data_IF_128876580761
#
_entry.id   IF_128876580761
#
_cell.length_a   1.000
_cell.length_b   1.000
_cell.length_c   1.000
_cell.angle_alpha   90.00
_cell.angle_beta   90.00
_cell.angle_gamma   90.00
#
_symmetry.space_group_name_H-M   'P 1'
#
loop_
_entity.id
_entity.type
_entity.pdbx_description
1 polymer ?
#
# COMPACT_ATOMS: atom_id res chain seq x y z
N UNK A 1 17.61 5.70 44.73
CA UNK A 1 18.29 4.44 45.15
C UNK A 1 18.08 3.90 44.37
N UNK A 2 19.36 3.03 43.49
CA UNK A 2 19.96 2.24 42.94
C UNK A 2 19.74 2.48 40.76
N UNK A 3 20.71 2.40 40.61
CA UNK A 3 21.18 2.60 39.26
C UNK A 3 21.42 1.09 38.64
N UNK A 4 20.83 0.61 37.34
CA UNK A 4 21.87 -0.11 36.98
C UNK A 4 22.02 0.27 35.47
N UNK A 5 23.11 0.83 34.82
CA UNK A 5 23.27 0.75 33.59
C UNK A 5 23.65 -0.49 33.00
N UNK A 6 24.15 -1.20 32.00
CA UNK A 6 24.59 -2.37 31.01
C UNK A 6 24.54 -1.67 30.07
N UNK A 7 26.33 -1.27 29.58
CA UNK A 7 26.63 -1.73 28.50
C UNK A 7 27.26 -3.29 27.87
N UNK A 8 26.59 -2.90 26.46
CA UNK A 8 27.06 -4.67 25.92
C UNK A 8 27.84 -3.73 24.65
N UNK A 9 28.74 -3.79 24.58
CA UNK A 9 30.18 -4.31 23.95
C UNK A 9 30.10 -4.71 21.97
N UNK A 10 30.42 -4.14 21.23
CA UNK A 10 30.47 -3.74 19.92
C UNK A 10 31.52 -5.15 19.65
N UNK A 11 31.22 -5.78 19.01
CA UNK A 11 31.93 -6.85 18.44
C UNK A 11 32.62 -6.84 16.74
N UNK A 12 33.89 -6.52 16.95
CA UNK A 12 34.55 -6.07 15.43
C UNK A 12 35.05 -7.28 14.85
N UNK A 13 34.71 -7.97 13.39
CA UNK A 13 35.18 -9.09 13.22
C UNK A 13 36.45 -8.76 12.40
N UNK A 14 36.96 -9.29 12.21
CA UNK A 14 38.65 -9.27 11.52
C UNK A 14 38.63 -9.47 10.67
N UNK A 15 38.84 -9.20 9.01
CA UNK A 15 39.42 -9.44 7.96
C UNK A 15 40.32 -10.20 8.22
N UNK A 16 40.22 -11.83 7.82
CA UNK A 16 41.56 -12.47 7.58
C UNK A 16 42.32 -12.16 6.27
N UNK A 17 43.33 -11.74 5.89
CA UNK A 17 44.31 -11.89 4.22
C UNK A 17 44.94 -12.79 4.39
N UNK A 18 44.84 -13.92 3.84
CA UNK A 18 46.27 -14.79 3.89
C UNK A 18 46.40 -15.43 1.98
N UNK A 19 47.28 -14.76 1.28
CA UNK A 19 47.84 -14.79 0.73
C UNK A 19 49.50 -15.85 0.98
N UNK A 20 49.73 -17.41 0.51
CA UNK A 20 51.01 -16.90 0.17
C UNK A 20 51.43 -17.04 -1.27
N UNK A 21 52.45 -16.23 -1.50
CA UNK A 21 53.31 -16.22 -2.13
C UNK A 21 53.96 -17.79 -2.81
N UNK A 22 54.30 -18.80 -3.58
CA UNK A 22 55.49 -19.59 -3.88
C UNK A 22 55.69 -19.43 -5.28
N UNK A 23 56.90 -18.64 -5.97
CA UNK A 23 57.28 -19.17 -6.92
C UNK A 23 58.50 -20.35 -7.49
N UNK A 24 58.46 -21.38 -7.86
CA UNK A 24 59.00 -22.03 -8.19
C UNK A 24 59.40 -22.21 -9.75
N UNK A 25 60.71 -21.98 -10.59
CA UNK A 25 61.58 -22.09 -11.64
C UNK A 25 61.43 -23.54 -12.28
N UNK A 26 60.74 -23.34 -13.68
CA UNK A 26 61.96 -24.34 -14.54
C UNK A 26 62.54 -25.44 -14.95
N UNK A 27 62.44 -26.45 -15.44
CA UNK A 27 63.05 -25.73 -17.27
C UNK A 27 62.27 -26.55 -18.59
N UNK A 28 62.71 -25.80 -19.34
CA UNK A 28 62.74 -26.54 -20.53
C UNK A 28 62.47 -27.90 -21.20
N UNK A 29 61.94 -28.22 -22.01
CA UNK A 29 61.68 -29.14 -22.87
C UNK A 29 61.34 -28.90 -24.27
N UNK A 30 62.26 -28.75 -25.50
CA UNK A 30 61.88 -28.52 -26.92
C UNK A 30 61.77 -29.81 -27.67
N UNK A 31 60.25 -30.10 -28.71
CA UNK A 31 60.81 -30.95 -29.55
C UNK A 31 59.48 -31.58 -29.85
N UNK A 32 58.84 -31.05 -30.99
CA UNK A 32 57.62 -31.74 -31.54
C UNK A 32 56.75 -30.70 -32.89
N UNK A 33 57.29 -30.52 -33.82
CA UNK A 33 56.44 -30.06 -34.62
C UNK A 33 55.52 -31.00 -34.89
N UNK A 34 54.31 -30.94 -34.68
CA UNK A 34 53.44 -31.44 -36.11
C UNK A 34 52.49 -30.22 -36.19
N UNK A 35 52.39 -29.89 -37.20
CA UNK A 35 51.22 -28.86 -37.98
C UNK A 35 49.91 -29.93 -37.98
N UNK A 36 49.02 -29.73 -37.77
CA UNK A 36 47.90 -30.15 -37.50
C UNK A 36 46.79 -29.08 -37.77
N UNK A 37 46.10 -28.99 -38.39
CA UNK A 37 44.54 -28.63 -39.34
C UNK A 37 43.78 -27.74 -38.20
N UNK A 38 43.98 -26.20 -38.51
CA UNK A 38 42.78 -25.56 -38.05
C UNK A 38 41.37 -26.12 -38.67
N UNK A 39 41.03 -26.70 -37.23
CA UNK A 39 39.51 -26.83 -37.61
C UNK A 39 39.28 -25.34 -37.49
N UNK A 40 38.61 -24.65 -38.55
CA UNK A 40 38.13 -23.68 -38.70
C UNK A 40 36.25 -24.14 -38.16
N UNK A 41 36.73 -24.16 -36.65
CA UNK A 41 35.03 -24.40 -36.04
C UNK A 41 34.44 -22.88 -36.76
N UNK A 42 33.53 -22.73 -37.50
CA UNK A 42 32.51 -22.16 -37.97
C UNK A 42 31.48 -21.58 -36.72
N UNK A 43 32.07 -20.73 -36.07
CA UNK A 43 30.93 -20.10 -35.09
C UNK A 43 29.76 -19.68 -35.86
N UNK A 44 28.85 -20.65 -35.97
CA UNK A 44 27.64 -20.33 -35.92
C UNK A 44 27.10 -18.97 -35.38
N UNK A 45 27.20 -18.40 -35.86
CA UNK A 45 26.44 -16.56 -36.14
C UNK A 45 24.87 -17.17 -35.60
N UNK A 46 24.52 -17.49 -34.57
CA UNK A 46 23.20 -17.71 -34.11
C UNK A 46 22.39 -16.24 -33.55
N UNK A 47 23.20 -14.88 -33.79
CA UNK A 47 22.90 -14.21 -33.30
C UNK A 47 22.37 -12.67 -33.78
N UNK A 48 22.53 -12.95 -35.53
CA UNK A 48 22.33 -11.73 -36.48
C UNK A 48 20.79 -11.16 -36.23
N UNK A 49 19.72 -11.90 -35.47
CA UNK A 49 18.18 -11.72 -36.00
C UNK A 49 17.78 -11.05 -34.67
N UNK A 50 18.12 -12.10 -33.29
CA UNK A 50 18.34 -11.17 -32.25
C UNK A 50 18.86 -10.17 -31.56
N UNK A 51 19.36 -9.65 -32.15
CA UNK A 51 20.43 -8.94 -32.30
C UNK A 51 19.54 -6.97 -32.67
N UNK A 52 18.96 -7.40 -33.49
CA UNK A 52 18.18 -6.33 -34.34
C UNK A 52 17.07 -6.19 -33.80
N UNK A 53 15.84 -7.09 -33.58
CA UNK A 53 15.02 -6.85 -32.67
C UNK A 53 14.76 -7.21 -31.14
N UNK A 54 16.04 -7.38 -30.83
CA UNK A 54 15.81 -7.69 -29.23
C UNK A 54 15.55 -6.07 -28.64
N UNK A 55 16.37 -5.21 -28.89
CA UNK A 55 16.29 -3.74 -28.49
C UNK A 55 15.33 -3.21 -28.59
N UNK A 56 13.88 -4.05 -30.07
CA UNK A 56 12.70 -3.21 -30.27
C UNK A 56 11.96 -4.04 -29.20
N UNK A 57 12.15 -5.01 -29.00
CA UNK A 57 11.01 -6.07 -28.37
C UNK A 57 11.54 -5.33 -26.72
N UNK A 58 12.29 -4.94 -26.60
CA UNK A 58 13.01 -4.78 -24.82
C UNK A 58 12.41 -3.43 -24.97
N UNK A 59 12.17 -2.39 -26.06
CA UNK A 59 11.08 -1.13 -25.99
C UNK A 59 9.91 -1.31 -25.87
N UNK A 60 9.76 -2.28 -26.31
CA UNK A 60 8.18 -2.30 -26.76
C UNK A 60 7.64 -3.02 -24.72
N UNK A 61 8.52 -3.84 -24.21
CA UNK A 61 8.31 -4.51 -22.94
C UNK A 61 8.34 -3.13 -21.96
N UNK A 62 8.99 -2.26 -22.23
CA UNK A 62 9.41 -1.09 -21.56
C UNK A 62 7.97 -0.58 -21.61
N UNK A 63 7.69 0.07 -23.05
CA UNK A 63 5.92 0.83 -23.05
C UNK A 63 4.73 -0.21 -22.48
N UNK A 64 5.14 -1.49 -22.69
CA UNK A 64 3.69 -2.30 -22.04
C UNK A 64 3.99 -2.10 -20.28
N UNK A 65 4.86 -2.10 -19.92
CA UNK A 65 5.43 -2.03 -18.29
C UNK A 65 4.56 -0.61 -18.29
N UNK A 66 4.89 0.53 -18.37
CA UNK A 66 5.12 1.68 -18.44
C UNK A 66 3.01 2.08 -18.33
N UNK A 67 2.79 0.98 -19.29
CA UNK A 67 1.20 1.31 -19.37
C UNK A 67 0.78 0.91 -18.62
N UNK A 68 0.78 -0.33 -17.66
CA UNK A 68 0.17 -1.19 -16.85
C UNK A 68 0.45 -0.22 -15.71
N UNK A 69 2.16 0.55 -15.47
CA UNK A 69 1.73 1.25 -14.33
C UNK A 69 0.81 2.78 -14.57
N UNK A 70 0.72 2.92 -15.39
CA UNK A 70 0.26 4.34 -15.53
C UNK A 70 -1.67 3.83 -15.57
N UNK A 71 -1.94 2.83 -16.09
CA UNK A 71 -3.19 2.60 -16.36
C UNK A 71 -3.61 1.62 -14.65
N UNK A 72 -3.15 1.04 -13.78
CA UNK A 72 -3.27 0.80 -12.26
C UNK A 72 -3.39 1.77 -11.75
N UNK A 73 -2.65 3.52 -11.46
CA UNK A 73 -3.14 4.70 -10.92
C UNK A 73 -4.28 5.16 -10.98
N UNK A 74 -4.38 5.36 -12.64
CA UNK A 74 -5.80 5.98 -12.71
C UNK A 74 -6.91 5.50 -12.20
N UNK A 75 -6.72 4.09 -12.29
CA UNK A 75 -8.02 2.96 -11.64
C UNK A 75 -8.24 3.61 -10.03
N UNK A 76 -7.07 3.43 -9.17
CA UNK A 76 -7.31 4.38 -7.98
C UNK A 76 -7.34 4.95 -7.51
N UNK A 77 -7.43 6.10 -7.97
CA UNK A 77 -8.13 7.38 -7.94
C UNK A 77 -9.58 7.70 -8.43
N UNK A 78 -10.07 6.94 -9.22
CA UNK A 78 -11.10 7.18 -9.93
C UNK A 78 -11.96 6.12 -8.82
N UNK A 79 -11.68 4.99 -8.19
CA UNK A 79 -12.26 4.53 -6.97
C UNK A 79 -12.40 4.61 -5.86
N UNK A 80 -11.56 5.75 -5.29
CA UNK A 80 -11.25 6.44 -4.42
C UNK A 80 -12.35 8.19 -4.02
N UNK A 81 -12.58 9.20 -5.60
CA UNK A 81 -13.80 9.77 -5.56
C UNK A 81 -15.19 8.55 -5.07
N UNK A 82 -15.32 7.56 -6.52
CA UNK A 82 -16.44 6.79 -5.98
C UNK A 82 -16.63 6.51 -4.43
N UNK A 83 -15.57 5.62 -4.05
CA UNK A 83 -15.83 5.56 -2.48
C UNK A 83 -16.18 6.70 -1.58
N UNK A 84 -15.63 7.42 -2.00
CA UNK A 84 -15.99 9.00 -1.35
C UNK A 84 -17.34 9.13 -1.15
N UNK A 85 -17.60 9.46 -2.53
CA UNK A 85 -18.88 9.75 -2.99
C UNK A 85 -20.10 9.18 -2.46
N UNK A 86 -20.09 7.22 -2.68
CA UNK A 86 -20.49 6.25 -1.64
C UNK A 86 -20.91 6.39 -0.42
N UNK A 87 -19.54 6.30 0.17
CA UNK A 87 -19.80 6.81 1.46
C UNK A 87 -20.52 7.74 2.04
N UNK A 88 -20.29 9.12 1.02
CA UNK A 88 -21.17 10.00 1.60
C UNK A 88 -22.72 10.42 1.47
N UNK A 89 -22.90 9.36 0.56
CA UNK A 89 -24.16 9.10 -0.01
C UNK A 89 -25.02 7.58 1.55
N UNK A 90 -24.32 6.70 1.86
CA UNK A 90 -24.62 6.07 3.23
C UNK A 90 -24.62 6.77 4.12
N UNK A 91 -23.52 7.71 4.85
CA UNK A 91 -23.49 8.49 5.93
C UNK A 91 -24.85 9.54 5.63
N UNK A 92 -25.77 9.97 4.43
CA UNK A 92 -26.52 10.63 4.90
C UNK A 92 -27.65 9.42 5.03
N UNK A 93 -27.79 8.68 4.32
CA UNK A 93 -29.12 8.06 4.57
C UNK A 93 -28.76 7.48 5.89
N UNK A 94 -28.17 6.82 6.65
CA UNK A 94 -27.60 6.47 7.89
C UNK A 94 -28.61 7.58 9.12
N UNK A 95 -28.06 8.96 8.74
CA UNK A 95 -27.93 10.30 9.63
C UNK A 95 -29.54 10.69 9.56
N UNK A 96 -30.38 10.32 8.30
CA UNK A 96 -31.45 10.35 8.11
C UNK A 96 -32.38 9.63 8.50
N UNK A 97 -32.36 8.38 8.42
CA UNK A 97 -32.85 7.01 9.17
C UNK A 97 -32.63 6.88 10.66
N UNK A 98 -31.37 7.16 11.24
CA UNK A 98 -31.27 6.39 12.47
C UNK A 98 -31.20 8.44 13.31
N UNK A 99 -32.06 9.45 12.94
CA UNK A 99 -31.63 10.99 13.54
C UNK A 99 -31.60 10.54 15.11
N UNK A 100 -30.99 11.03 15.85
CA UNK A 100 -30.70 10.94 17.55
C UNK A 100 -30.97 9.84 18.15
N UNK A 101 -30.88 8.19 16.69
CA UNK A 101 -30.55 6.87 17.66
C UNK A 101 -29.44 6.33 17.13
N UNK A 102 -28.39 7.06 17.23
CA UNK A 102 -26.94 6.32 16.88
C UNK A 102 -27.10 5.13 17.99
N UNK A 103 -27.14 4.97 18.69
CA UNK A 103 -27.19 3.65 19.59
C UNK A 103 -27.56 2.33 19.38
N UNK A 104 -29.06 2.62 18.00
CA UNK A 104 -29.43 1.21 17.53
C UNK A 104 -28.74 1.13 16.07
N UNK A 105 -27.82 2.07 15.49
CA UNK A 105 -27.11 1.65 14.49
C UNK A 105 -25.82 0.24 14.26
N UNK A 106 -26.31 -0.72 14.33
CA UNK A 106 -25.29 -1.72 13.68
C UNK A 106 -24.95 -1.87 12.22
N UNK A 107 -23.94 -2.96 11.90
CA UNK A 107 -23.42 -2.95 10.50
C UNK A 107 -24.79 -4.34 10.05
N UNK A 108 -24.94 -5.17 10.87
CA UNK A 108 -26.35 -6.14 10.59
C UNK A 108 -27.23 -4.88 10.13
N UNK A 109 -28.08 -4.75 10.83
CA UNK A 109 -29.16 -3.84 10.54
C UNK A 109 -28.91 -2.64 9.51
N UNK A 110 -27.44 -1.94 9.22
CA UNK A 110 -27.62 -1.31 8.28
C UNK A 110 -27.38 -2.30 6.44
N UNK A 111 -26.95 -3.65 6.59
CA UNK A 111 -27.38 -4.34 5.45
C UNK A 111 -28.54 -4.83 5.39
N UNK A 112 -28.78 -4.95 6.57
CA UNK A 112 -30.51 -5.69 6.42
C UNK A 112 -31.61 -4.81 6.07
N UNK A 113 -31.30 -3.19 6.07
CA UNK A 113 -31.80 -2.31 5.24
C UNK A 113 -32.03 -1.73 3.80
N UNK A 114 -30.69 -3.08 3.24
CA UNK A 114 -30.34 -2.16 2.39
C UNK A 114 -29.42 -1.19 1.61
N UNK A 115 -29.20 -0.82 2.71
CA UNK A 115 -28.24 0.56 2.97
C UNK A 115 -26.75 0.68 2.11
N UNK A 116 -26.48 -0.16 1.94
CA UNK A 116 -25.28 -0.86 0.83
C UNK A 116 -25.64 -1.47 -0.75
N UNK A 117 -26.84 -1.39 -0.40
CA UNK A 117 -27.01 -1.73 -2.40
C UNK A 117 -27.23 -1.34 -3.29
N UNK A 118 -26.33 -1.74 -4.21
CA UNK A 118 -26.23 -0.76 -5.47
C UNK A 118 -25.38 -0.04 -5.40
N UNK A 119 -24.05 -0.35 -4.46
CA UNK A 119 -22.91 0.19 -4.93
C UNK A 119 -21.84 -0.66 -5.09
N UNK A 120 -20.89 0.22 -6.07
CA UNK A 120 -19.52 -0.27 -6.92
C UNK A 120 -18.15 -0.58 -5.71
N UNK A 121 -18.06 0.25 -4.93
CA UNK A 121 -17.22 -0.01 -4.03
C UNK A 121 -17.11 -0.34 -2.77
N UNK A 122 -17.85 -0.40 -1.99
CA UNK A 122 -18.86 -1.06 -0.91
C UNK A 122 -19.72 -2.47 -1.13
N UNK A 123 -18.97 -3.79 -1.40
CA UNK A 123 -19.52 -4.77 -1.77
C UNK A 123 -19.82 -5.92 -0.44
N UNK A 124 -21.02 -6.46 -0.52
CA UNK A 124 -21.61 -7.11 0.31
C UNK A 124 -21.12 -8.31 0.46
N UNK A 125 -20.82 -8.83 1.54
CA UNK A 125 -20.18 -10.18 1.46
C UNK A 125 -20.00 -11.07 3.27
N UNK A 126 -20.92 -11.79 3.01
CA UNK A 126 -21.09 -12.39 4.03
C UNK A 126 -21.04 -12.17 5.88
N UNK A 127 -22.36 -10.68 5.47
CA UNK A 127 -23.06 -10.09 6.22
C UNK A 127 -21.57 -8.99 6.41
N UNK A 128 -20.60 -8.71 6.53
CA UNK A 128 -19.71 -7.62 5.85
C UNK A 128 -19.61 -7.08 4.81
N UNK A 129 -19.38 -5.49 5.00
CA UNK A 129 -19.09 -4.82 3.91
C UNK A 129 -17.50 -4.86 3.25
N UNK A 130 -17.21 -4.98 2.34
CA UNK A 130 -15.92 -4.91 2.12
C UNK A 130 -15.60 -3.54 1.32
N UNK A 131 -14.41 -2.98 1.36
CA UNK A 131 -14.31 -1.79 0.59
C UNK A 131 -13.25 -1.83 -0.97
N UNK A 132 -13.71 -1.14 -1.47
CA UNK A 132 -12.79 -1.03 -2.92
C UNK A 132 -12.12 0.60 -2.99
N UNK A 133 -11.11 0.68 -3.07
CA UNK A 133 -9.75 0.31 -3.01
C UNK A 133 -9.32 -0.17 -1.01
N UNK A 134 -8.34 -1.17 -1.43
CA UNK A 134 -8.04 -1.73 -0.04
C UNK A 134 -8.46 -2.71 0.19
N UNK A 135 -9.22 -3.54 0.08
CA UNK A 135 -10.41 -4.81 0.38
C UNK A 135 -10.61 -4.87 1.48
N UNK A 136 -10.69 -3.55 2.69
CA UNK A 136 -10.78 -4.14 4.05
C UNK A 136 -12.53 -3.58 4.46
N UNK A 137 -12.68 -4.36 5.47
CA UNK A 137 -14.25 -4.60 6.02
C UNK A 137 -14.22 -3.16 6.94
N UNK A 138 -15.70 -2.47 6.21
CA UNK A 138 -15.94 -1.34 7.15
C UNK A 138 -16.73 -1.89 8.31
N UNK A 139 -16.98 -0.87 9.27
CA UNK A 139 -17.35 -0.88 10.52
C UNK A 139 -17.93 0.15 11.03
N UNK A 140 -19.23 -0.09 11.41
CA UNK A 140 -19.64 1.58 12.32
C UNK A 140 -20.12 0.94 13.75
N UNK A 141 -19.48 1.82 14.15
CA UNK A 141 -20.37 2.09 15.78
C UNK A 141 -20.55 3.31 16.21
N UNK A 142 -21.67 3.38 17.49
CA UNK A 142 -22.21 4.14 18.28
C UNK A 142 -20.78 4.90 18.57
N UNK A 143 -20.45 6.42 18.95
CA UNK A 143 -19.55 6.91 19.57
C UNK A 143 -20.42 8.23 19.57
N UNK A 144 -19.05 8.67 20.83
CA UNK A 144 -19.30 10.12 21.32
C UNK A 144 -18.13 11.45 20.65
N UNK A 145 -18.74 12.37 20.29
CA UNK A 145 -17.87 13.17 20.08
C UNK A 145 -17.89 14.30 21.28
N UNK A 146 -19.56 14.71 22.03
CA UNK A 146 -19.39 15.95 23.09
C UNK A 146 -20.43 14.75 24.28
N UNK A 147 -21.15 14.11 23.57
CA UNK A 147 -22.07 13.19 24.70
C UNK A 147 -22.45 11.44 24.16
N UNK A 148 -22.59 10.79 24.68
CA UNK A 148 -22.74 9.12 24.29
C UNK A 148 -23.87 9.20 23.58
N UNK A 149 -23.32 8.45 22.59
CA UNK A 149 -24.06 7.98 21.18
C UNK A 149 -24.32 9.31 20.37
N UNK A 150 -24.02 10.42 20.19
CA UNK A 150 -24.39 11.90 19.60
C UNK A 150 -23.74 11.54 18.30
N UNK A 151 -22.69 10.41 18.23
CA UNK A 151 -22.09 10.12 17.00
C UNK A 151 -21.68 9.00 16.21
N UNK A 152 -21.38 8.72 15.15
CA UNK A 152 -21.24 7.44 14.46
C UNK A 152 -20.07 7.44 14.34
N UNK A 153 -18.43 6.62 14.75
CA UNK A 153 -17.45 5.98 14.49
C UNK A 153 -17.77 5.24 13.16
N UNK A 154 -17.27 5.52 11.86
CA UNK A 154 -16.99 4.79 10.68
C UNK A 154 -15.30 4.18 10.59
N UNK A 155 -15.24 3.04 10.84
CA UNK A 155 -13.61 2.57 10.34
C UNK A 155 -13.35 1.93 9.03
N UNK A 156 -12.46 2.88 8.41
CA UNK A 156 -12.10 2.27 7.00
C UNK A 156 -10.46 1.99 6.85
N UNK A 157 -10.53 0.57 6.70
CA UNK A 157 -9.32 0.11 7.31
C UNK A 157 -8.64 -0.54 5.64
N UNK A 158 -7.20 -0.43 5.36
CA UNK A 158 -6.63 -0.79 5.01
C UNK A 158 -6.52 -0.11 3.50
N UNK A 159 -6.50 1.20 3.53
CA UNK A 159 -6.74 2.16 2.41
C UNK A 159 -5.28 1.96 1.90
N UNK A 160 -4.90 2.22 0.69
CA UNK A 160 -3.54 2.86 0.01
C UNK A 160 -3.39 4.27 0.44
N UNK A 161 -1.96 4.79 0.52
CA UNK A 161 -1.85 6.25 0.69
C UNK A 161 -2.58 7.41 0.30
N UNK A 162 -2.83 7.19 -1.41
CA UNK A 162 -3.30 8.08 -2.00
C UNK A 162 -4.85 8.27 -1.47
N UNK A 163 -5.61 7.18 -1.39
CA UNK A 163 -6.89 7.02 -1.01
C UNK A 163 -7.26 7.22 0.29
N UNK A 164 -6.29 7.47 1.50
CA UNK A 164 -6.14 7.75 2.63
C UNK A 164 -6.06 9.69 2.58
N UNK A 165 -5.18 10.00 2.17
CA UNK A 165 -5.19 11.12 2.07
C UNK A 165 -6.54 12.01 1.38
N UNK A 166 -6.75 11.50 0.41
CA UNK A 166 -8.14 11.49 -0.24
C UNK A 166 -9.35 11.78 0.03
N UNK A 167 -9.14 10.33 0.96
CA UNK A 167 -10.38 10.72 2.31
C UNK A 167 -10.39 11.54 3.29
N UNK A 168 -9.21 12.00 4.00
CA UNK A 168 -9.27 12.47 4.62
C UNK A 168 -9.37 14.39 4.05
N UNK A 169 -9.38 14.48 3.26
CA UNK A 169 -9.05 15.87 2.47
C UNK A 169 -10.79 15.73 2.07
N UNK A 170 -11.47 15.27 1.81
CA UNK A 170 -12.49 14.75 1.27
C UNK A 170 -13.77 15.20 2.52
N UNK A 171 -13.39 14.51 4.14
CA UNK A 171 -14.51 14.80 5.18
C UNK A 171 -13.77 15.62 6.41
N UNK A 172 -12.19 16.29 5.83
CA UNK A 172 -11.89 17.89 6.70
C UNK A 172 -13.10 18.67 7.42
N UNK A 173 -14.24 18.84 6.40
CA UNK A 173 -15.24 20.34 6.72
C UNK A 173 -16.43 19.13 7.43
N UNK A 174 -16.78 18.36 7.20
CA UNK A 174 -17.92 16.78 7.58
C UNK A 174 -17.74 16.15 8.59
N UNK A 175 -16.86 15.94 8.84
CA UNK A 175 -16.18 14.80 10.48
C UNK A 175 -16.25 15.78 11.30
N UNK A 176 -16.87 15.27 12.61
CA UNK A 176 -16.46 15.99 13.95
C UNK A 176 -15.26 15.64 14.31
N UNK A 177 -14.82 14.16 14.26
CA UNK A 177 -13.59 14.01 14.45
C UNK A 177 -12.78 13.21 13.44
N UNK A 178 -11.28 12.87 13.17
CA UNK A 178 -10.69 11.99 12.17
C UNK A 178 -9.10 11.37 12.92
N UNK A 179 -9.05 10.58 12.80
CA UNK A 179 -8.34 9.80 13.32
C UNK A 179 -7.48 8.87 12.13
N UNK A 180 -6.54 8.91 11.98
CA UNK A 180 -5.34 7.94 11.01
C UNK A 180 -4.56 7.29 12.05
N UNK A 181 -4.59 6.16 11.10
CA UNK A 181 -3.30 5.25 11.95
C UNK A 181 -3.13 5.82 13.22
N UNK A 182 -4.50 5.18 14.32
CA UNK A 182 -4.34 5.92 15.56
C UNK A 182 -4.31 7.31 16.66
N UNK A 183 -3.61 8.27 15.28
CA UNK A 183 -3.24 9.52 15.16
C UNK A 183 -4.11 10.69 15.08
N UNK A 184 -4.57 11.26 16.45
CA UNK A 184 -6.19 11.98 16.13
C UNK A 184 -5.34 13.33 15.32
N UNK A 185 -6.05 13.39 13.96
CA UNK A 185 -5.54 14.56 12.82
C UNK A 185 -6.79 15.75 13.05
N UNK A 186 -7.73 15.31 13.45
CA UNK A 186 -8.84 16.62 13.56
C UNK A 186 -9.75 16.24 14.80
N UNK A 187 -9.48 16.78 15.97
CA UNK A 187 -10.11 16.97 17.35
C UNK A 187 -11.84 17.68 17.31
N UNK A 188 -12.30 17.25 17.73
CA UNK A 188 -13.41 17.64 18.33
C UNK A 188 -13.98 19.56 18.27
N UNK A 189 -14.23 19.68 17.30
CA UNK A 189 -14.27 21.42 17.17
C UNK A 189 -13.62 22.20 16.69
N UNK A 190 -12.34 22.07 16.49
CA UNK A 190 -10.24 21.66 15.50
C UNK A 190 -10.91 21.65 14.06
N UNK A 191 -10.07 22.89 13.69
CA UNK A 191 -9.62 22.41 11.97
C UNK A 191 -8.62 20.79 12.28
N UNK A 192 -8.35 20.39 10.71
CA UNK A 192 -7.51 19.46 10.90
C UNK A 192 -6.13 19.81 10.72
N UNK A 193 -5.14 19.28 11.42
CA UNK A 193 -3.96 19.93 11.38
C UNK A 193 -3.14 18.77 10.39
N UNK A 194 -2.54 19.47 9.43
CA UNK A 194 -2.02 18.73 8.09
C UNK A 194 -1.00 17.84 8.51
N UNK A 195 0.13 18.47 9.47
CA UNK A 195 1.31 18.37 9.58
C UNK A 195 1.30 16.76 10.10
N UNK A 196 0.11 16.42 11.00
CA UNK A 196 -0.44 15.06 11.59
C UNK A 196 -0.89 13.96 10.69
N UNK A 197 -1.25 14.27 9.44
CA UNK A 197 -1.76 13.68 8.31
C UNK A 197 -0.59 12.49 7.85
N UNK A 198 -0.58 11.29 8.41
CA UNK A 198 0.54 10.26 8.25
C UNK A 198 -0.28 9.56 7.65
N UNK A 199 -0.35 9.40 5.88
CA UNK A 199 -1.04 8.13 5.22
C UNK A 199 0.83 7.40 4.05
N UNK A 200 0.69 6.32 5.33
CA UNK A 200 2.13 5.61 4.66
C UNK A 200 1.98 4.18 4.97
N UNK A 201 3.17 3.55 3.83
CA UNK A 201 3.11 2.05 4.08
C UNK A 201 1.73 0.72 3.42
N UNK A 202 1.19 1.58 2.45
CA UNK A 202 0.15 0.85 1.74
C UNK A 202 -1.46 0.69 2.29
N UNK A 203 -1.41 0.53 3.26
CA UNK A 203 -2.32 -0.02 4.49
C UNK A 203 -2.72 1.24 5.74
N UNK A 204 -3.57 1.78 5.61
CA UNK A 204 -4.09 2.94 6.29
C UNK A 204 -5.31 2.73 6.98
N UNK A 205 -5.33 2.94 8.39
CA UNK A 205 -7.04 3.09 9.00
C UNK A 205 -7.53 4.31 9.00
N UNK A 206 -8.38 4.37 8.93
CA UNK A 206 -9.18 5.97 8.49
C UNK A 206 -10.21 5.59 9.75
N UNK A 207 -10.89 6.49 10.86
CA UNK A 207 -11.67 6.67 11.52
C UNK A 207 -12.46 7.95 11.35
N UNK A 208 -13.95 8.12 10.96
CA UNK A 208 -14.38 9.04 11.02
C UNK A 208 -15.56 9.08 12.11
N UNK A 209 -15.45 10.77 12.69
CA UNK A 209 -16.80 10.61 13.48
C UNK A 209 -17.89 11.50 13.15
N UNK A 210 -19.38 11.50 12.49
CA UNK A 210 -19.93 11.71 12.69
C UNK A 210 -21.05 12.03 13.21
N UNK A 211 -22.23 13.21 13.58
CA UNK A 211 -22.79 13.85 13.89
C UNK A 211 -24.17 13.89 13.19
#
# INVERSE_FOLDING_TARGET
MARTKQAGTLAVDTFNRNTPDHATTAPLNVSGMKEGQRNKRTRRQWGGVLDDYGFYLLLAGLALLAGLVYFSRNQTDSQVQQLTTELNSVIGKVKTSYRGQYDKVTMAGLIGNGIFRDLTTMTEASGSVILQPGGGTLTVAPSQLLSANDSLQWTIPNQPDAACVSIVGSYQASAGKIIVNNTVIKAVGATIDPSKVSCSGGSNTINLFTS
#
